data_IF_794499078064
#
_entry.id   IF_794499078064
#
_cell.length_a   1.000
_cell.length_b   1.000
_cell.length_c   1.000
_cell.angle_alpha   90.00
_cell.angle_beta   90.00
_cell.angle_gamma   90.00
#
_symmetry.space_group_name_H-M   'P 1'
#
loop_
_entity.id
_entity.type
_entity.pdbx_description
1 polymer ?
#
# COMPACT_ATOMS: atom_id res chain seq x y z
N UNK A 1 10.49 2.97 8.62
CA UNK A 1 10.47 1.62 8.12
C UNK A 1 11.82 1.32 7.23
N UNK A 2 12.30 0.36 7.56
CA UNK A 2 13.71 0.41 6.77
C UNK A 2 12.71 -0.31 5.45
N UNK A 3 12.36 -0.13 4.45
CA UNK A 3 12.46 -0.71 2.91
C UNK A 3 13.19 -1.85 2.79
N UNK A 4 12.09 -2.79 2.37
CA UNK A 4 12.96 -3.98 1.76
C UNK A 4 14.23 -4.07 1.10
N UNK A 5 14.61 -4.87 0.42
CA UNK A 5 15.75 -5.17 -1.19
C UNK A 5 14.70 -4.71 -1.66
N UNK A 6 15.14 -4.53 -3.14
CA UNK A 6 14.46 -4.00 -4.17
C UNK A 6 13.94 -5.65 -5.10
N UNK A 7 12.87 -5.60 -5.49
CA UNK A 7 12.04 -4.64 -5.87
C UNK A 7 11.15 -3.72 -5.09
N UNK A 8 11.00 -2.45 -5.27
CA UNK A 8 10.07 -2.02 -4.06
C UNK A 8 8.96 -1.20 -4.88
N UNK A 9 7.92 -0.94 -4.47
CA UNK A 9 6.57 -0.44 -4.73
C UNK A 9 5.42 -0.79 -4.30
N UNK A 10 4.51 -0.39 -4.83
CA UNK A 10 2.94 -0.75 -4.34
C UNK A 10 2.79 -2.01 -5.21
N UNK A 11 2.28 -2.74 -4.64
CA UNK A 11 2.68 -4.63 -4.45
C UNK A 11 0.79 -5.46 -4.64
N UNK A 12 0.21 -4.20 -3.84
CA UNK A 12 -1.35 -4.88 -3.76
C UNK A 12 -2.10 -3.71 -3.45
N UNK A 13 -3.63 -4.22 -4.14
CA UNK A 13 -4.81 -2.89 -3.99
C UNK A 13 -6.04 -3.76 -3.06
N UNK A 14 -6.96 -3.14 -2.22
CA UNK A 14 -7.59 -3.91 -1.46
C UNK A 14 -8.68 -3.17 -0.95
N UNK A 15 -9.41 -3.79 -0.14
CA UNK A 15 -10.85 -2.86 0.91
C UNK A 15 -10.26 -3.45 2.18
N UNK A 16 -10.34 -2.42 3.19
CA UNK A 16 -10.54 -2.66 4.71
C UNK A 16 -11.77 -2.95 4.74
N UNK A 17 -12.17 -4.35 5.51
CA UNK A 17 -13.48 -4.76 5.74
C UNK A 17 -14.16 -4.68 7.51
N UNK A 18 -13.32 -4.02 7.89
CA UNK A 18 -13.39 -3.95 9.35
C UNK A 18 -12.77 -2.14 9.96
N UNK A 19 -12.99 -1.76 10.72
CA UNK A 19 -12.66 -0.34 11.26
C UNK A 19 -11.82 -0.74 12.10
N UNK A 20 -11.09 -0.01 12.79
CA UNK A 20 -9.58 -0.13 13.26
C UNK A 20 -10.19 -1.14 14.79
N UNK A 21 -9.41 -1.71 15.44
CA UNK A 21 -9.31 -2.39 16.66
C UNK A 21 -8.22 -3.05 17.19
N UNK A 22 -7.97 -2.98 18.76
CA UNK A 22 -6.66 -3.46 19.14
C UNK A 22 -6.62 -5.28 19.45
N UNK A 23 -5.44 -5.42 18.75
CA UNK A 23 -5.09 -7.29 19.07
C UNK A 23 -3.76 -7.57 19.48
N UNK A 24 -3.16 -8.20 20.26
CA UNK A 24 -2.06 -8.96 20.77
C UNK A 24 -0.68 -7.99 19.93
N UNK A 25 -0.27 -7.40 20.95
CA UNK A 25 0.96 -7.45 20.36
C UNK A 25 2.14 -8.04 19.27
N UNK A 26 2.30 -7.58 17.82
CA UNK A 26 3.03 -8.31 17.34
C UNK A 26 4.90 -8.05 17.62
N UNK A 27 5.30 -7.22 18.33
CA UNK A 27 6.05 -6.31 18.78
C UNK A 27 6.28 -6.91 19.70
N UNK A 28 5.84 -6.67 20.55
CA UNK A 28 5.60 -6.99 22.09
C UNK A 28 4.60 -7.69 23.00
N UNK A 29 5.00 -8.93 23.21
CA UNK A 29 4.30 -9.91 24.02
C UNK A 29 3.32 -8.83 25.12
N UNK A 30 2.52 -8.88 25.08
CA UNK A 30 1.27 -8.01 26.43
C UNK A 30 1.33 -6.76 25.87
N UNK A 31 1.48 -6.55 25.04
CA UNK A 31 1.53 -4.37 24.60
C UNK A 31 0.55 -4.46 22.95
N UNK A 32 -0.43 -4.09 23.69
CA UNK A 32 -1.81 -4.27 22.55
C UNK A 32 -0.95 -3.68 21.02
N UNK A 33 -1.83 -3.88 19.64
CA UNK A 33 -1.57 -3.20 18.94
C UNK A 33 -2.33 -2.70 17.98
N UNK A 34 -3.08 -1.88 16.64
CA UNK A 34 -3.91 -1.09 16.24
C UNK A 34 -3.86 -2.60 14.72
N UNK A 35 -4.87 -2.60 14.80
CA UNK A 35 -5.11 -3.43 13.39
C UNK A 35 -6.56 -3.16 12.32
N UNK A 36 -6.40 -3.60 11.28
CA UNK A 36 -7.66 -3.56 10.35
C UNK A 36 -7.75 -4.82 9.49
N UNK A 37 -9.13 -5.47 9.24
CA UNK A 37 -9.18 -6.43 8.32
C UNK A 37 -9.10 -6.32 7.32
N UNK A 38 -8.13 -7.02 6.38
CA UNK A 38 -7.80 -6.42 4.54
C UNK A 38 -8.49 -7.60 3.38
N UNK A 39 -9.02 -7.02 3.04
CA UNK A 39 -9.40 -8.37 1.49
C UNK A 39 -8.60 -7.47 0.23
N UNK A 40 -7.74 -7.87 -0.25
CA UNK A 40 -6.82 -8.12 -1.51
C UNK A 40 -7.58 -8.24 -2.50
N UNK A 41 -7.90 -7.38 -3.52
CA UNK A 41 -8.60 -7.57 -4.78
C UNK A 41 -7.16 -7.94 -6.02
N UNK A 42 -6.25 -7.18 -5.52
CA UNK A 42 -4.96 -7.68 -6.17
C UNK A 42 -4.21 -8.05 -5.12
N UNK A 43 -2.57 -8.77 -5.05
CA UNK A 43 -1.43 -9.12 -4.78
C UNK A 43 -0.45 -9.38 -5.43
N UNK A 44 0.02 -8.89 -6.01
CA UNK A 44 1.36 -9.55 -7.22
C UNK A 44 3.29 -9.88 -5.79
N UNK A 45 3.47 -11.12 -6.41
CA UNK A 45 4.46 -11.21 -6.37
C UNK A 45 6.16 -10.43 -6.76
N UNK A 46 6.58 -9.61 -6.15
CA UNK A 46 7.54 -8.53 -6.28
C UNK A 46 9.10 -9.32 -7.29
N UNK A 47 8.83 -10.50 -6.92
CA UNK A 47 10.16 -11.09 -7.23
C UNK A 47 9.65 -12.11 -8.67
N UNK A 48 8.49 -12.35 -8.96
CA UNK A 48 8.07 -13.07 -10.16
C UNK A 48 7.25 -11.72 -10.83
N UNK A 49 6.67 -11.23 -10.70
CA UNK A 49 5.75 -9.98 -11.22
C UNK A 49 6.16 -8.70 -11.06
N UNK A 50 5.42 -8.01 -12.26
CA UNK A 50 5.85 -6.54 -12.23
C UNK A 50 5.22 -5.80 -11.23
N UNK A 51 5.45 -4.72 -10.77
CA UNK A 51 5.56 -3.89 -9.61
C UNK A 51 4.92 -2.70 -9.96
N UNK A 52 3.87 -2.03 -9.38
CA UNK A 52 4.49 -0.27 -9.72
C UNK A 52 5.69 0.58 -8.87
N UNK A 53 6.45 0.63 -9.78
CA UNK A 53 8.06 0.95 -8.82
C UNK A 53 7.80 2.55 -8.13
N UNK A 54 8.70 2.34 -6.77
CA UNK A 54 8.84 3.64 -5.75
C UNK A 54 9.37 4.41 -6.52
N UNK A 55 10.06 4.72 -7.79
CA UNK A 55 10.22 5.63 -8.68
C UNK A 55 9.20 6.27 -9.19
N UNK A 56 8.79 5.42 -9.58
CA UNK A 56 6.95 5.84 -10.34
C UNK A 56 6.36 6.98 -9.53
N UNK A 57 5.97 6.82 -8.02
CA UNK A 57 5.46 7.46 -7.00
C UNK A 57 5.93 9.40 -6.94
N UNK A 58 7.40 9.24 -7.38
CA UNK A 58 8.28 10.30 -7.65
C UNK A 58 8.23 11.55 -8.41
N UNK A 59 6.88 11.09 -9.27
CA UNK A 59 6.57 11.68 -10.48
C UNK A 59 5.32 12.59 -10.88
N UNK A 60 4.97 13.54 -11.38
CA UNK A 60 3.86 14.38 -11.70
C UNK A 60 3.46 14.45 -10.33
N UNK A 61 1.56 14.11 -10.71
CA UNK A 61 1.13 14.22 -9.70
C UNK A 61 0.87 13.17 -8.20
N UNK A 62 1.69 12.30 -8.46
CA UNK A 62 1.91 11.30 -7.63
C UNK A 62 2.97 12.20 -6.42
N UNK A 63 4.00 12.81 -7.38
CA UNK A 63 5.03 13.74 -6.15
C UNK A 63 3.71 14.48 -5.33
N UNK A 64 2.96 14.98 -5.30
CA UNK A 64 2.47 15.58 -4.52
C UNK A 64 2.34 14.91 -2.91
N UNK A 65 2.07 13.77 -3.02
CA UNK A 65 2.18 12.70 -1.80
C UNK A 65 3.24 12.53 -1.12
N UNK A 66 3.79 12.18 0.48
CA UNK A 66 4.65 11.90 1.11
C UNK A 66 4.62 10.36 0.51
N UNK A 67 5.26 9.43 0.35
CA UNK A 67 5.09 8.49 0.02
C UNK A 67 5.65 7.43 1.20
N UNK A 68 7.01 7.79 1.80
CA UNK A 68 7.76 7.37 2.94
C UNK A 68 7.53 7.59 4.43
N UNK A 69 6.28 8.42 4.63
CA UNK A 69 5.53 7.94 6.55
C UNK A 69 6.04 7.02 6.87
N UNK A 70 6.03 7.13 7.87
CA UNK A 70 7.04 6.71 9.35
C UNK A 70 6.03 5.55 9.42
N UNK A 71 4.92 6.07 9.43
CA UNK A 71 3.50 6.03 10.01
C UNK A 71 2.56 5.11 9.16
N UNK A 72 1.97 4.10 9.67
CA UNK A 72 1.02 3.17 8.43
C UNK A 72 -0.71 3.89 8.81
N UNK A 73 -1.66 3.92 7.68
CA UNK A 73 -3.21 4.11 7.65
C UNK A 73 -2.74 5.72 7.40
N UNK A 74 -2.40 6.07 6.28
CA UNK A 74 -2.18 7.59 5.72
C UNK A 74 -3.26 7.66 4.80
N UNK A 75 -4.51 8.85 4.31
CA UNK A 75 -5.02 9.18 4.16
C UNK A 75 -4.43 9.60 2.42
N UNK A 76 -4.37 9.15 1.29
CA UNK A 76 -4.14 9.44 0.22
C UNK A 76 -4.93 11.12 -0.77
N UNK A 77 -4.27 11.67 -1.09
CA UNK A 77 -5.33 13.31 -1.60
C UNK A 77 -6.19 12.31 -2.18
N UNK A 78 -7.37 12.52 -2.79
CA UNK A 78 -8.36 12.70 -3.76
C UNK A 78 -7.63 12.31 -4.97
N UNK A 79 -7.01 13.90 -5.47
CA UNK A 79 -6.11 13.79 -6.66
C UNK A 79 -5.49 13.25 -7.04
N UNK A 80 -4.72 12.23 -6.01
CA UNK A 80 -3.10 11.68 -6.18
C UNK A 80 -3.98 10.30 -6.00
N UNK A 81 -4.99 10.16 -5.57
CA UNK A 81 -5.65 8.62 -5.33
C UNK A 81 -6.01 8.03 -6.91
N UNK A 82 -6.67 9.71 -7.40
CA UNK A 82 -7.22 8.71 -9.07
C UNK A 82 -5.94 8.91 -9.79
N UNK A 83 -4.70 9.42 -9.70
CA UNK A 83 -3.69 9.63 -10.43
C UNK A 83 -3.00 8.03 -9.85
N UNK A 84 -2.77 7.09 -9.01
CA UNK A 84 -2.37 6.50 -8.39
C UNK A 84 -3.38 5.41 -8.93
N UNK A 85 -4.26 5.44 -9.22
CA UNK A 85 -5.29 4.67 -9.97
C UNK A 85 -5.02 4.07 -11.46
N UNK A 86 -4.61 5.11 -12.00
CA UNK A 86 -4.57 5.63 -12.91
C UNK A 86 -2.85 4.64 -13.62
N UNK A 87 -1.95 5.06 -12.83
CA UNK A 87 -0.92 4.25 -12.57
C UNK A 87 -0.71 2.73 -12.39
N UNK A 88 -1.67 2.16 -11.41
CA UNK A 88 -2.03 0.83 -11.14
C UNK A 88 -3.12 0.31 -11.96
N UNK A 89 -3.37 0.46 -13.31
CA UNK A 89 -4.30 -0.39 -13.72
C UNK A 89 -3.66 -1.75 -14.84
N UNK A 90 -2.41 -1.12 -14.98
CA UNK A 90 -1.68 -2.11 -16.43
C UNK A 90 -0.88 -3.19 -15.07
N UNK A 91 -1.13 -3.40 -13.63
CA UNK A 91 -0.91 -4.38 -12.37
C UNK A 91 -1.53 -4.78 -12.05
N UNK A 92 -3.16 -4.15 -11.70
CA UNK A 92 -4.23 -4.97 -11.51
C UNK A 92 -4.87 -6.25 -12.45
N UNK A 93 -5.45 -7.31 -11.80
CA UNK A 93 -5.89 -8.17 -12.89
C UNK A 93 -7.29 -7.74 -12.66
N UNK A 94 -8.26 -6.44 -12.90
CA UNK A 94 -9.37 -6.57 -12.84
C UNK A 94 -10.19 -7.07 -13.98
N UNK A 95 -10.88 -8.00 -13.56
CA UNK A 95 -11.54 -8.33 -14.81
C UNK A 95 -12.37 -7.57 -15.26
N UNK A 96 -12.64 -7.61 -16.54
CA UNK A 96 -13.19 -6.30 -17.44
C UNK A 96 -14.58 -6.55 -17.21
#
# INVERSE_FOLDING_TARGET
MRQGVEPRGIVASGWAESDWYEGPGWRRPGVPCNYVDVAFDTLLDPSQEPILPREALSHGKLAEMYWDTQVSGIRIPDGVARELEKAWRSFSRVAR
#
